data_IF_734916608758
#
_entry.id   IF_734916608758
#
_cell.length_a   1.000
_cell.length_b   1.000
_cell.length_c   1.000
_cell.angle_alpha   90.00
_cell.angle_beta   90.00
_cell.angle_gamma   90.00
#
_symmetry.space_group_name_H-M   'P 1'
#
loop_
_entity.id
_entity.type
_entity.pdbx_description
1 polymer ?
#
# COMPACT_ATOMS: atom_id res chain seq x y z
N UNK A 1 -26.87 25.64 -75.67
CA UNK A 1 -26.09 26.58 -74.44
C UNK A 1 -25.44 25.37 -73.66
N UNK A 2 -24.02 25.54 -73.50
CA UNK A 2 -23.83 24.93 -72.28
C UNK A 2 -23.98 25.82 -71.12
N UNK A 3 -23.57 25.75 -69.73
CA UNK A 3 -22.78 24.20 -68.97
C UNK A 3 -23.57 23.68 -67.80
N UNK A 4 -22.95 22.70 -66.97
CA UNK A 4 -22.22 21.86 -66.04
C UNK A 4 -21.94 22.83 -64.85
N UNK A 5 -21.86 22.24 -63.36
CA UNK A 5 -21.53 20.79 -63.14
C UNK A 5 -22.48 20.24 -61.40
N UNK A 6 -22.20 19.20 -61.62
CA UNK A 6 -21.29 17.77 -60.34
C UNK A 6 -21.56 18.63 -58.94
N UNK A 7 -22.01 17.27 -58.17
CA UNK A 7 -21.00 16.87 -56.90
C UNK A 7 -22.22 16.97 -55.92
N UNK A 8 -21.79 15.13 -55.73
CA UNK A 8 -22.69 14.31 -54.89
C UNK A 8 -22.43 15.03 -53.06
N UNK A 9 -23.03 14.75 -52.29
CA UNK A 9 -22.52 15.02 -50.64
C UNK A 9 -23.45 14.16 -49.92
N UNK A 10 -22.95 13.07 -49.30
CA UNK A 10 -23.07 11.98 -48.53
C UNK A 10 -22.07 11.98 -47.18
N UNK A 11 -23.04 12.70 -45.97
CA UNK A 11 -22.80 12.87 -44.94
C UNK A 11 -22.38 11.88 -44.01
N UNK A 12 -20.87 11.03 -43.85
CA UNK A 12 -20.58 10.20 -42.83
C UNK A 12 -20.07 10.87 -41.58
N UNK A 13 -21.45 10.69 -40.99
CA UNK A 13 -20.86 11.41 -38.91
C UNK A 13 -20.13 9.79 -38.57
N UNK A 14 -18.75 10.01 -38.56
CA UNK A 14 -17.89 9.38 -37.79
C UNK A 14 -17.66 9.75 -35.99
N UNK A 15 -18.66 9.30 -35.19
CA UNK A 15 -18.06 9.51 -33.64
C UNK A 15 -17.17 9.62 -33.31
N UNK A 16 -15.89 9.96 -33.15
CA UNK A 16 -14.80 9.88 -32.14
C UNK A 16 -15.11 9.53 -30.83
N UNK A 17 -14.77 8.09 -30.63
CA UNK A 17 -14.15 7.96 -29.25
C UNK A 17 -13.19 8.50 -29.00
N UNK A 18 -13.72 10.05 -27.80
CA UNK A 18 -12.24 10.18 -27.27
C UNK A 18 -11.50 9.14 -25.68
N UNK A 19 -10.65 7.69 -26.68
CA UNK A 19 -9.96 7.18 -25.41
C UNK A 19 -8.73 8.16 -24.94
N UNK A 20 -9.22 8.02 -23.74
CA UNK A 20 -7.80 8.64 -23.01
C UNK A 20 -6.53 8.14 -23.21
N UNK A 21 -5.70 8.43 -23.79
CA UNK A 21 -4.50 7.65 -24.55
C UNK A 21 -3.49 8.40 -23.17
N UNK A 22 -2.99 7.29 -21.56
CA UNK A 22 -2.31 7.72 -21.56
C UNK A 22 -0.52 7.81 -21.85
N UNK A 23 -0.33 9.14 -21.36
CA UNK A 23 1.36 9.59 -22.30
C UNK A 23 2.22 8.05 -21.73
N UNK A 24 2.62 7.69 -22.67
CA UNK A 24 4.06 6.65 -21.96
C UNK A 24 4.81 6.98 -20.66
N UNK A 25 4.78 8.70 -20.86
CA UNK A 25 5.62 9.35 -20.03
C UNK A 25 5.57 9.17 -18.81
N UNK A 26 4.42 8.66 -18.49
CA UNK A 26 3.70 8.89 -17.23
C UNK A 26 4.22 7.69 -15.72
N UNK A 27 4.41 6.74 -16.76
CA UNK A 27 5.11 5.47 -16.07
C UNK A 27 6.32 5.90 -15.31
N UNK A 28 7.34 5.90 -16.09
CA UNK A 28 8.53 6.08 -15.29
C UNK A 28 8.22 6.95 -14.28
N UNK A 29 8.14 8.11 -13.87
CA UNK A 29 7.55 8.80 -12.70
C UNK A 29 6.84 7.75 -11.54
N UNK A 30 5.74 7.72 -12.02
CA UNK A 30 5.13 7.13 -11.35
C UNK A 30 5.80 5.48 -10.25
N UNK A 31 6.69 5.20 -10.73
CA UNK A 31 7.61 3.69 -10.70
C UNK A 31 8.45 4.59 -9.87
N UNK A 32 8.85 5.31 -10.16
CA UNK A 32 10.10 6.41 -9.17
C UNK A 32 9.37 6.75 -7.79
N UNK A 33 8.39 7.38 -8.01
CA UNK A 33 7.49 7.76 -7.16
C UNK A 33 7.18 6.74 -6.08
N UNK A 34 6.73 5.51 -6.66
CA UNK A 34 6.25 4.15 -5.70
C UNK A 34 7.43 3.69 -4.90
N UNK A 35 8.62 3.72 -5.63
CA UNK A 35 9.87 2.97 -4.82
C UNK A 35 10.46 4.07 -3.66
N UNK A 36 10.47 5.09 -3.92
CA UNK A 36 10.65 5.91 -2.86
C UNK A 36 9.84 5.86 -1.57
N UNK A 37 8.16 5.62 -2.15
CA UNK A 37 7.34 5.82 -1.45
C UNK A 37 7.60 4.38 -0.55
N UNK A 38 8.06 3.09 -1.17
CA UNK A 38 8.31 1.93 -0.58
C UNK A 38 9.56 1.91 0.77
N UNK A 39 10.25 3.19 0.80
CA UNK A 39 11.81 3.31 0.55
C UNK A 39 11.30 3.79 2.16
N UNK A 40 10.78 4.90 2.17
CA UNK A 40 9.68 5.76 3.26
C UNK A 40 9.55 5.06 4.13
N UNK A 41 8.77 3.85 4.06
CA UNK A 41 7.82 2.86 4.73
C UNK A 41 9.11 1.92 5.32
N UNK A 42 9.90 1.45 4.71
CA UNK A 42 11.01 0.70 4.86
C UNK A 42 11.91 1.16 5.77
N UNK A 43 12.15 2.48 5.98
CA UNK A 43 12.93 3.03 6.82
C UNK A 43 12.22 3.39 8.10
N UNK A 44 10.60 4.05 7.97
CA UNK A 44 9.88 3.96 9.10
C UNK A 44 9.60 2.59 9.97
N UNK A 45 9.77 1.40 9.31
CA UNK A 45 9.31 0.15 9.93
C UNK A 45 10.52 0.02 10.91
N UNK A 46 11.75 0.13 10.09
CA UNK A 46 13.17 -0.43 10.49
C UNK A 46 13.28 0.63 11.83
N UNK A 47 12.86 2.39 12.00
CA UNK A 47 12.30 2.74 13.00
C UNK A 47 11.80 2.53 13.98
N UNK A 48 10.82 1.61 13.79
CA UNK A 48 10.00 1.95 15.15
C UNK A 48 10.14 0.10 15.45
N UNK A 49 10.81 -0.79 15.19
CA UNK A 49 11.41 -2.19 15.56
C UNK A 49 12.53 -1.93 15.82
N UNK A 50 13.41 -0.69 15.77
CA UNK A 50 14.83 -0.33 16.59
C UNK A 50 14.10 0.13 17.79
N UNK A 51 13.09 0.78 17.64
CA UNK A 51 12.44 1.26 19.40
C UNK A 51 11.92 0.27 20.25
N UNK A 52 11.07 -0.99 19.41
CA UNK A 52 10.51 -2.35 20.04
C UNK A 52 11.48 -2.87 20.81
N UNK A 53 12.73 -3.20 19.92
CA UNK A 53 13.91 -4.28 20.46
C UNK A 53 15.24 -3.44 21.15
N UNK A 54 14.65 -1.98 21.63
CA UNK A 54 15.74 -1.48 22.60
C UNK A 54 17.27 -0.52 21.80
N UNK A 55 17.02 -1.39 20.68
CA UNK A 55 18.00 -0.93 19.76
C UNK A 55 17.84 0.94 19.63
N UNK A 56 17.11 1.86 19.91
CA UNK A 56 16.56 3.07 19.52
C UNK A 56 15.63 3.52 21.18
N UNK A 57 16.29 4.58 21.76
CA UNK A 57 15.44 5.14 23.12
C UNK A 57 14.05 5.56 22.48
N UNK A 58 12.87 5.17 22.89
CA UNK A 58 11.81 5.63 22.40
C UNK A 58 11.60 7.27 23.08
N UNK A 59 10.82 7.88 21.81
CA UNK A 59 10.54 9.12 21.91
C UNK A 59 8.93 9.33 20.95
N UNK A 60 8.33 9.56 21.84
CA UNK A 60 6.42 9.26 20.99
C UNK A 60 6.11 10.37 19.84
N UNK A 61 7.02 11.03 19.65
CA UNK A 61 6.87 12.17 18.17
C UNK A 61 7.77 11.68 17.11
N UNK A 62 8.83 10.65 17.43
CA UNK A 62 9.53 9.92 16.57
C UNK A 62 8.40 8.46 16.16
N UNK A 63 8.04 7.96 17.34
CA UNK A 63 7.57 6.89 16.79
C UNK A 63 6.02 6.94 15.87
N UNK A 64 5.28 8.39 16.18
CA UNK A 64 4.30 8.64 15.44
C UNK A 64 4.36 9.45 14.35
N UNK A 65 5.73 9.71 14.28
CA UNK A 65 5.86 10.20 12.91
C UNK A 65 6.68 8.96 12.18
N UNK A 66 7.17 7.99 12.30
CA UNK A 66 7.48 6.85 11.70
C UNK A 66 6.18 6.03 11.21
N UNK A 67 5.00 5.66 12.16
CA UNK A 67 3.53 4.99 11.74
C UNK A 67 2.87 6.07 10.98
N UNK A 68 2.72 7.38 11.56
CA UNK A 68 2.13 8.60 10.03
C UNK A 68 2.86 7.96 8.65
N UNK A 69 4.02 8.33 8.49
CA UNK A 69 4.21 7.76 7.40
C UNK A 69 4.44 6.47 6.54
N UNK A 70 3.93 5.50 7.21
CA UNK A 70 3.28 4.14 6.72
C UNK A 70 1.92 4.60 6.86
N UNK A 71 1.23 5.12 7.48
CA UNK A 71 -0.47 5.19 7.18
C UNK A 71 -0.49 6.23 6.17
N UNK A 72 -0.09 7.22 5.75
CA UNK A 72 0.31 8.22 4.59
C UNK A 72 0.11 7.22 3.40
N UNK A 73 0.98 6.48 3.41
CA UNK A 73 1.62 5.99 2.17
C UNK A 73 1.00 4.14 1.69
N UNK A 74 0.17 3.88 2.77
CA UNK A 74 -0.49 2.86 2.84
C UNK A 74 -1.82 2.87 1.89
N UNK A 75 -3.05 1.84 2.01
CA UNK A 75 -4.42 2.33 2.11
C UNK A 75 -4.37 2.82 0.00
N UNK A 76 -5.51 4.07 0.05
CA UNK A 76 -5.25 4.26 -1.43
C UNK A 76 -4.24 4.70 -2.52
N UNK A 77 -3.60 5.54 -1.46
CA UNK A 77 -2.41 6.13 -1.62
C UNK A 77 -1.11 5.39 -2.65
N UNK A 78 -1.43 4.03 -1.99
CA UNK A 78 -0.45 3.02 -2.53
C UNK A 78 -1.01 2.35 -3.61
N UNK A 79 -2.59 2.77 -3.52
CA UNK A 79 -3.01 1.72 -5.47
C UNK A 79 -3.23 2.65 -6.17
N UNK A 80 -3.40 3.57 -5.96
CA UNK A 80 -3.25 5.24 -7.12
C UNK A 80 -1.67 4.98 -7.80
N UNK A 81 -0.69 4.31 -7.00
CA UNK A 81 0.50 4.28 -7.02
C UNK A 81 0.70 3.34 -7.98
N UNK A 82 0.00 1.98 -7.90
CA UNK A 82 -0.16 0.88 -9.16
C UNK A 82 -1.12 1.07 -10.51
N UNK A 83 -1.12 2.12 -11.37
CA UNK A 83 -1.98 2.12 -12.25
C UNK A 83 -1.30 0.96 -13.55
N UNK A 84 -2.58 0.76 -14.04
CA UNK A 84 -2.27 -0.32 -15.66
C UNK A 84 -1.41 0.54 -16.68
N UNK A 85 -0.52 -0.94 -16.70
CA UNK A 85 0.68 -0.83 -17.51
C UNK A 85 1.73 -0.65 -17.27
N UNK A 86 1.83 -0.07 -15.67
CA UNK A 86 3.10 -0.16 -14.76
C UNK A 86 3.69 -1.04 -14.13
N UNK A 87 4.15 -2.27 -14.23
CA UNK A 87 4.36 -3.30 -13.88
C UNK A 87 5.56 -4.07 -14.76
N UNK A 88 6.10 -5.09 -14.06
CA UNK A 88 7.57 -5.61 -14.95
C UNK A 88 8.66 -4.81 -14.54
N UNK A 89 9.47 -4.79 -15.39
CA UNK A 89 10.97 -4.24 -14.86
C UNK A 89 10.64 -2.33 -15.76
N UNK A 90 10.90 -1.73 -15.26
CA UNK A 90 11.94 -1.59 -14.06
C UNK A 90 11.34 -1.47 -12.40
N UNK A 91 10.18 -1.26 -12.43
CA UNK A 91 9.06 -1.65 -11.32
C UNK A 91 9.13 -2.33 -10.56
N UNK A 92 9.82 -3.67 -10.68
CA UNK A 92 9.62 -5.14 -9.97
C UNK A 92 8.06 -5.46 -9.60
N UNK A 93 6.98 -4.42 -9.90
CA UNK A 93 5.84 -4.90 -9.81
C UNK A 93 5.46 -6.05 -10.47
N UNK A 94 4.67 -6.40 -10.08
CA UNK A 94 3.86 -7.68 -11.02
C UNK A 94 2.36 -7.46 -11.57
N UNK A 95 2.38 -8.30 -12.61
CA UNK A 95 1.00 -8.05 -13.52
C UNK A 95 -0.33 -8.56 -12.57
N UNK A 96 0.22 -9.45 -11.73
CA UNK A 96 -0.72 -10.06 -10.57
C UNK A 96 -2.00 -8.71 -9.59
N UNK A 97 -1.38 -7.87 -9.60
CA UNK A 97 -1.53 -6.57 -8.95
C UNK A 97 -3.06 -6.24 -9.95
N UNK A 98 -2.90 -6.58 -10.51
CA UNK A 98 -4.74 -6.41 -11.99
C UNK A 98 -5.15 -7.36 -11.98
N UNK A 99 -4.54 -8.83 -11.87
CA UNK A 99 -5.42 -9.87 -11.86
C UNK A 99 -5.70 -9.61 -10.23
N UNK A 100 -5.54 -9.13 -9.16
CA UNK A 100 -6.06 -9.14 -7.59
C UNK A 100 -5.91 -8.16 -7.03
N UNK A 101 -7.01 -6.68 -7.86
CA UNK A 101 -6.68 -5.70 -7.28
C UNK A 101 -7.63 -5.43 -6.04
N UNK A 102 -8.46 -6.37 -6.21
CA UNK A 102 -9.12 -6.23 -4.36
C UNK A 102 -8.35 -6.31 -3.40
N UNK A 103 -7.37 -7.82 -3.66
CA UNK A 103 -6.56 -8.27 -2.64
C UNK A 103 -5.53 -7.39 -2.38
N UNK A 104 -4.55 -6.56 -3.13
CA UNK A 104 -4.21 -6.05 -3.36
C UNK A 104 -4.09 -4.52 -2.53
N UNK A 105 -5.93 -3.56 -2.52
CA UNK A 105 -6.38 -3.24 -2.09
C UNK A 105 -6.77 -3.53 -0.44
N UNK A 106 -7.23 -4.53 -0.08
CA UNK A 106 -7.43 -4.87 0.77
C UNK A 106 -6.06 -5.11 1.85
N UNK A 107 -4.74 -5.83 1.36
CA UNK A 107 -3.87 -5.34 2.29
C UNK A 107 -3.32 -4.16 2.34
N UNK A 108 -3.35 -3.26 1.28
CA UNK A 108 -2.95 -1.61 1.22
C UNK A 108 -3.98 -1.10 2.76
N UNK A 109 -5.08 -1.45 2.46
CA UNK A 109 -6.23 -0.36 3.36
C UNK A 109 -6.02 -1.18 4.89
N UNK A 110 -5.46 -2.64 4.96
CA UNK A 110 -5.05 -2.95 6.37
C UNK A 110 -3.97 -2.34 6.76
N UNK A 111 -2.96 -2.16 5.85
CA UNK A 111 -1.69 -1.47 6.35
C UNK A 111 -1.47 -0.62 7.02
N UNK A 112 -3.08 0.71 6.24
CA UNK A 112 -3.00 1.80 6.87
C UNK A 112 -3.58 1.85 8.12
N UNK A 113 -4.72 0.51 8.52
CA UNK A 113 -5.65 0.53 9.61
C UNK A 113 -4.52 0.56 10.89
N UNK A 114 -3.56 -0.89 10.54
CA UNK A 114 -2.76 -1.19 11.73
C UNK A 114 -1.73 0.38 12.09
N UNK A 115 -1.54 0.91 10.51
CA UNK A 115 -0.75 2.44 11.25
C UNK A 115 -1.12 3.33 12.05
N UNK A 116 -2.75 2.94 11.68
CA UNK A 116 -3.38 4.48 12.23
C UNK A 116 -3.35 3.77 13.44
N UNK A 117 -3.69 2.87 14.03
CA UNK A 117 -3.39 2.36 15.30
C UNK A 117 -2.24 2.42 16.29
N UNK A 118 -1.44 2.20 15.46
CA UNK A 118 0.17 2.54 15.87
C UNK A 118 0.55 3.89 16.00
N UNK A 119 -0.16 5.17 15.23
CA UNK A 119 0.16 5.98 15.46
C UNK A 119 -0.51 6.60 17.07
N UNK A 120 -1.64 6.18 17.03
CA UNK A 120 -2.59 6.59 17.98
C UNK A 120 -2.10 5.40 19.83
N UNK A 121 -1.75 4.71 19.24
CA UNK A 121 -0.86 4.42 20.83
C UNK A 121 0.29 4.98 21.35
N UNK A 122 1.07 5.78 20.24
CA UNK A 122 2.35 6.85 20.71
C UNK A 122 1.28 7.94 21.59
N UNK A 123 0.40 8.55 21.03
CA UNK A 123 -0.39 9.30 21.96
C UNK A 123 -0.64 9.10 23.56
N UNK A 124 -1.45 7.49 23.53
CA UNK A 124 -1.59 7.36 25.29
C UNK A 124 -0.42 6.97 26.16
N UNK A 125 1.04 6.89 25.51
CA UNK A 125 1.80 6.65 25.93
C UNK A 125 3.38 7.53 25.56
N UNK A 126 3.43 9.19 25.98
CA UNK A 126 4.33 10.03 25.64
C UNK A 126 5.43 9.73 26.48
N UNK A 127 5.72 9.70 27.84
CA UNK A 127 6.40 9.18 28.05
C UNK A 127 7.65 7.90 28.44
N UNK A 128 7.30 6.80 27.82
CA UNK A 128 7.82 5.72 27.27
C UNK A 128 6.69 4.31 26.98
N UNK A 129 7.51 3.32 25.95
CA UNK A 129 6.72 2.19 26.07
C UNK A 129 6.53 1.44 27.12
N UNK A 130 5.14 1.50 27.41
CA UNK A 130 4.18 1.08 28.27
C UNK A 130 4.35 -0.28 28.02
N UNK A 131 4.03 -1.29 29.33
CA UNK A 131 3.92 -2.88 29.40
C UNK A 131 2.44 -3.01 28.49
N UNK A 132 1.48 -1.97 28.49
CA UNK A 132 0.27 -2.44 27.55
C UNK A 132 0.65 -2.20 26.10
N UNK A 133 1.84 -1.82 25.66
CA UNK A 133 2.50 -1.68 24.32
C UNK A 133 2.83 -3.13 23.76
N UNK A 134 3.87 -3.21 24.85
CA UNK A 134 4.28 -4.87 24.42
C UNK A 134 3.39 -5.97 24.11
N UNK A 135 3.67 -6.70 23.29
CA UNK A 135 3.01 -8.39 23.14
C UNK A 135 3.60 -9.04 24.22
N UNK A 136 2.34 -9.81 24.67
CA UNK A 136 2.64 -11.14 25.65
C UNK A 136 3.02 -12.08 24.66
N UNK A 137 3.70 -13.07 25.52
CA UNK A 137 4.68 -14.21 24.99
C UNK A 137 2.89 -14.63 24.75
N UNK A 138 3.10 -15.74 23.72
CA UNK A 138 2.15 -16.70 23.57
C UNK A 138 0.52 -15.81 22.46
N UNK A 139 0.98 -14.64 22.50
CA UNK A 139 -0.32 -13.90 21.43
C UNK A 139 0.04 -14.52 20.09
N UNK A 140 -1.17 -15.05 19.55
CA UNK A 140 -0.72 -15.65 18.42
C UNK A 140 -0.44 -14.04 17.58
N UNK A 141 0.85 -14.78 16.54
CA UNK A 141 1.08 -13.50 15.48
C UNK A 141 -0.14 -14.14 14.37
N UNK A 142 -0.21 -13.42 13.76
CA UNK A 142 -1.32 -13.69 12.56
C UNK A 142 -1.08 -14.59 11.62
N UNK A 143 -2.04 -15.05 11.21
CA UNK A 143 -1.92 -16.90 10.61
C UNK A 143 -1.67 -16.10 9.13
N UNK A 144 -0.14 -16.48 8.80
CA UNK A 144 -0.19 -16.65 7.28
C UNK A 144 -0.75 -18.29 6.69
N UNK A 145 -2.01 -18.40 6.47
CA UNK A 145 -2.30 -19.42 5.79
C UNK A 145 -3.18 -19.06 4.59
N UNK A 146 -2.77 -18.27 3.73
CA UNK A 146 -3.18 -18.37 2.07
C UNK A 146 -3.72 -19.40 1.57
N UNK A 147 -5.27 -19.58 1.97
CA UNK A 147 -5.73 -20.48 1.92
C UNK A 147 -7.16 -20.61 1.76
N UNK A 148 -7.59 -19.73 3.15
CA UNK A 148 -9.40 -19.47 3.13
C UNK A 148 -9.29 -18.57 3.97
N UNK A 149 -8.78 -17.47 3.23
CA UNK A 149 -9.86 -16.30 3.46
C UNK A 149 -9.44 -14.95 2.57
N UNK A 150 -9.78 -14.96 1.31
CA UNK A 150 -9.43 -14.21 0.75
C UNK A 150 -10.71 -13.48 0.90
N UNK A 151 -10.66 -12.13 1.62
CA UNK A 151 -11.18 -11.27 1.66
C UNK A 151 -11.65 -11.12 3.67
N UNK A 152 -10.94 -12.33 4.27
CA UNK A 152 -10.76 -11.75 5.45
C UNK A 152 -9.37 -11.33 6.23
N UNK A 153 -9.95 -9.32 6.66
CA UNK A 153 -9.32 -9.16 7.80
C UNK A 153 -9.16 -10.41 9.07
N UNK A 154 -8.36 -9.54 9.90
CA UNK A 154 -8.54 -10.65 11.49
C UNK A 154 -10.28 -9.19 12.00
N UNK A 155 -11.33 -9.53 10.85
CA UNK A 155 -12.62 -9.16 10.96
C UNK A 155 -13.34 -9.48 12.10
N UNK A 156 -12.71 -9.36 13.15
CA UNK A 156 -13.33 -9.29 14.59
C UNK A 156 -12.81 -8.72 15.65
N UNK A 157 -11.56 -8.89 15.69
CA UNK A 157 -10.70 -7.70 16.56
C UNK A 157 -10.42 -6.65 16.11
N UNK A 158 -11.08 -5.57 17.32
CA UNK A 158 -10.50 -4.13 17.01
C UNK A 158 -9.56 -3.78 17.41
N UNK A 159 -8.46 -3.19 16.02
CA UNK A 159 -7.42 -3.13 16.46
C UNK A 159 -6.47 -2.04 17.48
N UNK A 160 -7.66 -1.29 18.03
CA UNK A 160 -7.14 -0.02 18.75
C UNK A 160 -7.18 -0.89 20.36
N UNK A 161 -7.13 -1.74 20.39
CA UNK A 161 -7.40 -3.07 21.76
C UNK A 161 -5.89 -4.12 21.35
N UNK A 162 -5.06 -4.09 20.60
CA UNK A 162 -4.06 -4.64 20.49
C UNK A 162 -3.21 -3.86 20.99
N UNK A 163 -1.39 -4.40 21.38
CA UNK A 163 -0.61 -3.49 22.29
C UNK A 163 -0.12 -3.52 20.67
N UNK A 164 0.89 -2.55 20.40
CA UNK A 164 1.21 -1.49 19.08
C UNK A 164 2.42 -2.78 19.14
N UNK A 165 3.52 -3.45 20.22
CA UNK A 165 4.32 -4.42 19.19
C UNK A 165 3.19 -5.14 18.43
N UNK A 166 2.26 -6.15 18.86
CA UNK A 166 1.65 -6.87 18.41
C UNK A 166 1.30 -5.95 16.70
N UNK A 167 0.43 -4.92 16.53
CA UNK A 167 0.09 -4.20 15.66
C UNK A 167 1.02 -4.11 14.30
N UNK A 168 2.51 -4.07 15.32
CA UNK A 168 3.71 -3.42 14.35
C UNK A 168 3.77 -5.02 13.66
N UNK A 169 3.90 -6.14 14.62
CA UNK A 169 4.06 -7.45 13.43
C UNK A 169 3.23 -8.05 13.16
N UNK A 170 1.78 -7.69 12.90
CA UNK A 170 0.36 -7.80 12.08
C UNK A 170 1.07 -7.20 10.62
N UNK A 171 1.64 -5.69 11.04
CA UNK A 171 2.13 -5.12 9.69
C UNK A 171 3.07 -5.48 8.79
N UNK A 172 4.24 -6.11 9.80
CA UNK A 172 5.67 -6.59 9.00
C UNK A 172 4.68 -8.10 8.00
N UNK A 173 3.99 -8.56 8.56
CA UNK A 173 3.38 -9.56 7.95
C UNK A 173 2.45 -9.28 6.52
N UNK A 174 1.82 -8.07 6.63
CA UNK A 174 1.24 -7.62 5.65
C UNK A 174 2.18 -7.21 4.84
N UNK A 175 3.66 -6.37 4.94
CA UNK A 175 4.49 -6.06 3.97
C UNK A 175 5.17 -7.95 3.39
N UNK A 176 5.24 -9.05 4.12
CA UNK A 176 6.05 -10.12 3.91
C UNK A 176 4.83 -10.47 2.62
N UNK A 177 3.07 -10.68 3.21
CA UNK A 177 2.32 -11.36 2.68
C UNK A 177 2.28 -10.71 0.78
N UNK A 178 2.06 -9.09 0.60
CA UNK A 178 2.36 -8.30 0.11
C UNK A 178 3.19 -8.79 -1.02
N UNK A 179 4.58 -8.44 -0.56
CA UNK A 179 5.86 -8.92 -1.40
C UNK A 179 5.88 -10.29 -2.21
N UNK A 180 5.47 -11.32 -1.10
CA UNK A 180 5.29 -12.35 -1.89
C UNK A 180 4.21 -13.13 -2.95
N UNK A 181 3.07 -11.88 -3.19
CA UNK A 181 2.43 -12.08 -4.43
C UNK A 181 2.17 -11.38 -5.34
N UNK A 182 2.98 -10.09 -4.96
CA UNK A 182 3.13 -8.59 -6.37
C UNK A 182 4.06 -8.18 -6.38
N UNK A 183 5.39 -8.80 -5.77
CA UNK A 183 6.57 -8.12 -6.39
C UNK A 183 7.79 -9.12 -6.74
N UNK A 184 8.14 -8.70 -7.79
CA UNK A 184 9.52 -9.81 -8.02
C UNK A 184 10.24 -10.05 -7.28
N UNK A 185 10.71 -11.70 -7.19
CA UNK A 185 12.19 -11.56 -6.22
C UNK A 185 12.97 -10.77 -6.78
N UNK A 186 14.07 -9.80 -6.02
CA UNK A 186 15.46 -9.61 -6.47
C UNK A 186 16.14 -10.76 -6.75
N UNK A 187 16.63 -10.59 -7.51
CA UNK A 187 17.78 -12.02 -8.35
C UNK A 187 19.37 -11.56 -7.32
#
# INVERSE_FOLDING_TARGET
>A
MRPIPVIAAVLVIAGIAAGAAFSVNAVDPVVAKRQDSMKAMADAAKTISGIFDGKLAYDAAVFKAAAETIRRRSGIAMVDEFPEGSFGAPSAAKAEIELSREEFAALAGHLETLAAALSSAADDAPDGITESMRMAPGMAMGSSLLGKRAGGAVAGDDPSKMPAEHLFHLMLQDCTNCHAKFREKRQ
#
